data_IF_078436214172
#
_entry.id   IF_078436214172
#
_cell.length_a   1.000
_cell.length_b   1.000
_cell.length_c   1.000
_cell.angle_alpha   90.00
_cell.angle_beta   90.00
_cell.angle_gamma   90.00
#
_symmetry.space_group_name_H-M   'P 1'
#
loop_
_entity.id
_entity.type
_entity.pdbx_description
1 polymer ?
#
# COMPACT_ATOMS: atom_id res chain seq x y z
N UNK A 1 -24.62 1.11 20.96
CA UNK A 1 -25.77 0.35 21.07
C UNK A 1 -26.46 1.22 19.61
N UNK A 2 -27.13 2.15 20.04
CA UNK A 2 -27.82 3.27 19.26
C UNK A 2 -27.47 3.51 18.00
N UNK A 3 -26.08 3.89 17.39
CA UNK A 3 -26.13 4.42 16.48
C UNK A 3 -25.48 2.70 15.40
N UNK A 4 -25.11 1.72 16.34
CA UNK A 4 -25.09 0.35 15.60
C UNK A 4 -26.34 -0.65 15.25
N UNK A 5 -27.36 -0.34 15.57
CA UNK A 5 -28.41 -0.82 15.68
C UNK A 5 -29.31 0.36 14.24
N UNK A 6 -28.96 1.40 14.55
CA UNK A 6 -29.32 2.59 13.54
C UNK A 6 -28.70 2.33 11.79
N UNK A 7 -27.33 1.93 11.99
CA UNK A 7 -26.63 1.93 10.74
C UNK A 7 -26.98 0.58 10.07
N UNK A 8 -27.09 -0.72 11.15
CA UNK A 8 -27.37 -1.84 10.63
C UNK A 8 -28.94 -1.84 10.34
N UNK A 9 -30.08 -1.23 10.34
CA UNK A 9 -31.27 -1.03 9.60
C UNK A 9 -30.78 -0.36 9.02
N UNK A 10 -30.06 0.70 8.77
CA UNK A 10 -30.12 1.55 7.37
C UNK A 10 -28.98 0.26 6.25
N UNK A 11 -28.26 -0.45 6.73
CA UNK A 11 -27.12 -0.68 6.01
C UNK A 11 -27.83 -2.09 5.35
N UNK A 12 -28.64 -2.79 6.07
CA UNK A 12 -28.62 -3.99 6.08
C UNK A 12 -30.55 -4.42 6.51
N UNK A 13 -31.11 -3.85 5.66
CA UNK A 13 -32.80 -3.95 5.78
C UNK A 13 -33.41 -5.27 6.29
N UNK A 14 -32.85 -6.07 5.63
CA UNK A 14 -32.86 -7.55 5.61
C UNK A 14 -32.61 -8.24 6.01
N UNK A 15 -31.70 -8.41 7.28
CA UNK A 15 -30.39 -9.11 7.93
C UNK A 15 -31.35 -10.17 8.49
N UNK A 16 -30.89 -11.62 8.02
CA UNK A 16 -31.72 -12.49 8.84
C UNK A 16 -31.09 -13.98 9.58
N UNK A 17 -29.90 -12.85 10.47
CA UNK A 17 -29.69 -13.69 11.49
C UNK A 17 -29.30 -12.51 12.40
N UNK A 18 -29.27 -12.75 13.94
CA UNK A 18 -28.75 -11.94 14.69
C UNK A 18 -27.47 -11.86 15.02
N UNK A 19 -27.34 -10.15 15.53
CA UNK A 19 -26.25 -9.96 15.59
C UNK A 19 -25.68 -9.27 17.13
N UNK A 20 -24.87 -9.63 17.55
CA UNK A 20 -24.38 -9.55 18.65
C UNK A 20 -23.21 -8.31 19.02
N UNK A 21 -23.34 -7.23 19.74
CA UNK A 21 -22.55 -6.21 19.94
C UNK A 21 -21.46 -6.46 21.22
N UNK A 22 -20.48 -6.34 21.40
CA UNK A 22 -19.76 -6.63 22.63
C UNK A 22 -18.64 -5.06 22.57
N UNK A 23 -18.98 -4.21 23.65
CA UNK A 23 -18.79 -2.62 24.01
C UNK A 23 -17.99 -3.14 25.10
N UNK A 24 -17.35 -3.64 25.80
CA UNK A 24 -16.27 -4.41 26.70
C UNK A 24 -14.49 -4.98 26.29
N UNK A 25 -15.24 -5.77 25.08
CA UNK A 25 -14.29 -6.16 24.65
C UNK A 25 -13.64 -7.65 24.96
N UNK A 26 -14.98 -8.18 25.98
CA UNK A 26 -15.00 -9.83 26.02
C UNK A 26 -14.68 -10.62 24.65
N UNK A 27 -14.96 -10.65 24.08
CA UNK A 27 -14.98 -11.28 22.40
C UNK A 27 -13.32 -11.30 21.97
N UNK A 28 -12.63 -10.01 22.39
CA UNK A 28 -11.65 -9.70 22.17
C UNK A 28 -10.44 -10.90 22.94
N UNK A 29 -11.10 -10.51 24.46
CA UNK A 29 -10.09 -11.53 25.58
C UNK A 29 -10.53 -13.08 25.47
N UNK A 30 -11.91 -13.01 25.54
CA UNK A 30 -11.78 -14.69 25.55
C UNK A 30 -12.17 -15.30 24.05
N UNK A 31 -12.13 -14.66 22.86
CA UNK A 31 -12.26 -15.97 21.64
C UNK A 31 -10.81 -15.20 20.91
N UNK A 32 -10.68 -14.03 20.55
CA UNK A 32 -9.86 -13.74 19.92
C UNK A 32 -7.98 -13.49 20.23
N UNK A 33 -7.98 -13.34 21.35
CA UNK A 33 -6.77 -13.62 22.14
C UNK A 33 -6.38 -14.79 22.30
N UNK A 34 -6.92 -16.14 23.00
CA UNK A 34 -6.63 -17.49 23.26
C UNK A 34 -7.22 -18.43 21.78
N UNK A 35 -7.52 -18.03 20.93
CA UNK A 35 -7.37 -18.29 19.30
C UNK A 35 -6.19 -17.98 18.38
N UNK A 36 -5.40 -17.12 19.24
CA UNK A 36 -4.30 -16.67 18.06
C UNK A 36 -4.71 -15.67 17.22
N UNK A 37 -6.11 -15.40 16.99
CA UNK A 37 -6.51 -14.58 15.48
C UNK A 37 -6.29 -12.99 16.21
N UNK A 38 -5.82 -12.29 15.40
CA UNK A 38 -5.38 -10.85 15.25
C UNK A 38 -5.61 -10.08 14.44
N UNK A 39 -6.15 -10.45 13.29
CA UNK A 39 -7.23 -9.82 12.56
C UNK A 39 -8.30 -9.67 12.10
N UNK A 40 -9.51 -8.74 11.41
CA UNK A 40 -10.92 -8.61 11.19
C UNK A 40 -10.74 -8.49 9.85
N UNK A 41 -11.71 -9.03 9.14
CA UNK A 41 -12.84 -9.93 9.88
C UNK A 41 -12.19 -11.36 10.49
N UNK A 42 -12.86 -11.98 11.12
CA UNK A 42 -13.05 -13.55 11.79
C UNK A 42 -13.81 -14.09 11.85
N UNK A 43 -13.72 -15.50 11.19
CA UNK A 43 -15.43 -15.99 11.30
C UNK A 43 -14.99 -17.64 12.46
N UNK A 44 -15.56 -17.93 13.49
CA UNK A 44 -15.78 -19.15 14.12
C UNK A 44 -16.81 -19.77 13.97
N UNK A 45 -16.47 -21.18 13.18
CA UNK A 45 -17.70 -22.15 13.28
C UNK A 45 -18.25 -23.24 14.20
N UNK A 46 -19.30 -23.27 14.85
CA UNK A 46 -19.48 -24.06 15.86
C UNK A 46 -20.12 -25.33 15.20
N UNK A 47 -19.90 -26.25 15.74
CA UNK A 47 -20.47 -27.33 14.57
C UNK A 47 -21.77 -27.85 15.66
N UNK A 48 -22.54 -29.10 15.24
CA UNK A 48 -23.42 -29.44 15.90
C UNK A 48 -23.51 -30.06 17.35
N UNK A 49 -22.24 -30.72 17.40
CA UNK A 49 -22.21 -31.28 19.31
C UNK A 49 -21.39 -29.90 19.87
N UNK A 50 -21.46 -28.51 19.25
CA UNK A 50 -20.64 -27.71 20.42
C UNK A 50 -19.55 -27.31 20.32
N UNK A 51 -18.54 -27.63 19.56
CA UNK A 51 -17.18 -27.69 19.63
C UNK A 51 -16.72 -26.89 17.71
N UNK A 52 -15.27 -26.25 18.14
CA UNK A 52 -15.72 -25.08 17.06
C UNK A 52 -14.85 -26.27 15.70
N UNK A 53 -14.90 -25.95 14.53
CA UNK A 53 -14.97 -26.79 13.39
C UNK A 53 -13.68 -25.84 12.87
N UNK A 54 -14.04 -24.74 13.10
CA UNK A 54 -13.43 -23.85 12.21
C UNK A 54 -13.32 -22.27 12.18
N UNK A 55 -11.83 -21.99 12.71
CA UNK A 55 -11.70 -20.49 12.48
C UNK A 55 -10.88 -19.79 11.45
N UNK A 56 -11.04 -18.67 10.65
CA UNK A 56 -10.48 -17.93 9.95
C UNK A 56 -11.29 -17.01 8.71
N UNK A 57 -11.20 -16.78 7.78
CA UNK A 57 -11.52 -15.37 7.10
C UNK A 57 -13.01 -15.75 6.55
N UNK A 58 -13.79 -15.09 6.65
CA UNK A 58 -15.38 -15.16 6.22
C UNK A 58 -15.12 -15.87 4.66
N UNK A 59 -14.30 -15.29 3.97
CA UNK A 59 -14.73 -15.46 2.61
C UNK A 59 -14.41 -17.13 2.15
N UNK A 60 -13.16 -17.89 3.26
CA UNK A 60 -13.37 -19.44 3.37
C UNK A 60 -14.68 -20.28 3.68
N UNK A 61 -15.52 -19.88 4.07
CA UNK A 61 -16.70 -20.44 4.54
C UNK A 61 -17.97 -20.82 3.72
N UNK A 62 -17.79 -20.49 2.70
CA UNK A 62 -18.26 -21.69 1.31
C UNK A 62 -17.38 -22.73 0.88
N UNK A 63 -16.50 -22.59 1.08
CA UNK A 63 -15.67 -23.96 1.21
C UNK A 63 -15.97 -24.96 2.25
N UNK A 64 -15.62 -24.73 3.40
CA UNK A 64 -15.60 -24.81 4.91
C UNK A 64 -17.05 -25.53 5.19
N UNK A 65 -18.06 -24.57 5.14
CA UNK A 65 -19.34 -25.37 5.51
C UNK A 65 -20.09 -26.43 5.35
N UNK A 66 -19.47 -26.59 3.86
CA UNK A 66 -20.21 -28.07 3.26
C UNK A 66 -19.24 -29.25 3.65
N UNK A 67 -18.48 -29.12 3.99
CA UNK A 67 -17.73 -29.94 5.19
C UNK A 67 -17.63 -30.29 6.39
N UNK A 68 -18.22 -28.97 6.79
CA UNK A 68 -18.70 -29.25 8.37
C UNK A 68 -19.84 -29.72 8.11
N UNK A 69 -20.78 -29.88 7.80
CA UNK A 69 -22.38 -30.10 7.32
C UNK A 69 -22.39 -31.65 7.16
N UNK A 70 -21.65 -32.27 6.59
CA UNK A 70 -21.21 -33.38 6.26
C UNK A 70 -20.63 -34.00 7.51
N UNK A 71 -19.74 -33.76 8.06
CA UNK A 71 -19.14 -34.06 8.97
C UNK A 71 -17.73 -34.48 8.79
N UNK A 72 -17.14 -34.10 7.43
CA UNK A 72 -15.95 -34.48 6.78
C UNK A 72 -14.81 -33.48 7.56
N UNK A 73 -15.03 -32.65 8.10
CA UNK A 73 -13.77 -31.20 8.01
C UNK A 73 -13.28 -31.43 9.64
N UNK A 74 -13.47 -31.43 10.73
CA UNK A 74 -13.16 -31.37 11.66
C UNK A 74 -11.82 -32.15 12.52
N UNK A 75 -12.57 -34.00 11.67
CA UNK A 75 -11.04 -34.47 11.82
C UNK A 75 -10.25 -35.02 10.95
N UNK A 76 -10.31 -33.96 9.68
CA UNK A 76 -9.63 -34.31 8.79
C UNK A 76 -8.04 -33.75 8.83
N UNK A 77 -7.15 -33.90 7.99
CA UNK A 77 -5.74 -33.26 7.78
C UNK A 77 -5.94 -31.99 6.78
N UNK A 78 -7.30 -31.58 6.27
CA UNK A 78 -7.27 -30.64 5.71
C UNK A 78 -7.20 -29.59 6.71
N UNK A 79 -8.61 -29.36 7.28
CA UNK A 79 -8.75 -28.49 8.70
C UNK A 79 -7.68 -28.01 9.64
N UNK A 80 -6.95 -29.75 10.29
CA UNK A 80 -5.78 -29.48 11.25
C UNK A 80 -4.67 -28.85 10.35
N UNK A 81 -4.33 -28.87 9.34
CA UNK A 81 -3.09 -28.47 8.20
C UNK A 81 -3.65 -26.84 7.94
N UNK A 82 -4.81 -26.38 7.51
CA UNK A 82 -5.21 -24.81 7.78
C UNK A 82 -5.54 -24.48 9.14
N UNK A 83 -5.65 -24.79 10.24
CA UNK A 83 -5.78 -24.24 11.10
C UNK A 83 -4.03 -24.00 12.02
N UNK A 84 -3.16 -25.17 11.48
CA UNK A 84 -1.46 -25.45 12.08
C UNK A 84 -1.36 -23.77 11.17
N UNK A 85 -1.20 -23.56 10.08
CA UNK A 85 -0.78 -22.67 9.16
C UNK A 85 -1.29 -21.09 9.78
N UNK A 86 -2.91 -21.12 10.05
CA UNK A 86 -3.59 -20.01 10.56
C UNK A 86 -2.63 -19.62 11.67
N UNK A 87 -2.13 -20.50 12.95
CA UNK A 87 -2.17 -20.18 14.59
C UNK A 87 -0.44 -19.49 13.91
N UNK A 88 0.29 -20.57 13.14
CA UNK A 88 1.69 -20.39 12.59
C UNK A 88 1.95 -18.68 12.07
N UNK A 89 1.29 -18.34 11.06
CA UNK A 89 1.01 -16.97 10.47
C UNK A 89 1.04 -15.85 11.74
N UNK A 90 -0.75 -16.20 12.13
CA UNK A 90 -0.61 -15.51 13.82
C UNK A 90 0.26 -15.14 14.43
N UNK A 91 0.62 -16.01 15.05
CA UNK A 91 1.77 -15.94 16.09
C UNK A 91 3.07 -14.70 15.65
N UNK A 92 3.58 -15.18 14.26
CA UNK A 92 4.38 -14.33 13.50
C UNK A 92 4.08 -13.47 13.56
N UNK A 93 3.08 -12.95 12.88
CA UNK A 93 2.61 -11.30 13.07
C UNK A 93 1.97 -10.79 14.04
N UNK A 94 1.99 -11.45 15.42
CA UNK A 94 1.84 -10.69 17.02
C UNK A 94 3.09 -11.05 17.27
N UNK A 95 4.20 -11.26 16.77
CA UNK A 95 5.31 -10.70 17.42
C UNK A 95 6.00 -9.73 17.00
N UNK A 96 5.75 -9.67 15.75
CA UNK A 96 6.41 -8.37 14.38
C UNK A 96 5.36 -7.53 15.05
N UNK A 97 3.91 -7.44 15.58
CA UNK A 97 3.18 -5.71 16.11
C UNK A 97 4.16 -5.87 16.92
N UNK A 98 4.25 -7.06 18.26
CA UNK A 98 4.85 -6.64 19.74
C UNK A 98 6.24 -5.92 19.32
N UNK A 99 6.75 -5.93 18.23
CA UNK A 99 8.18 -5.34 18.33
C UNK A 99 7.89 -4.36 17.91
N UNK A 100 7.05 -4.04 16.63
CA UNK A 100 6.43 -2.59 15.44
C UNK A 100 6.14 -1.80 16.88
N UNK A 101 5.01 -2.19 18.02
CA UNK A 101 4.33 -1.44 18.87
C UNK A 101 5.03 -0.01 19.66
N UNK A 102 6.14 -0.80 19.85
CA UNK A 102 6.58 0.38 20.20
C UNK A 102 7.14 1.58 20.13
N UNK A 103 7.55 1.04 18.84
CA UNK A 103 8.27 2.25 17.98
C UNK A 103 7.37 2.97 17.23
N UNK A 104 5.98 2.59 16.62
CA UNK A 104 4.79 3.15 16.23
C UNK A 104 4.57 4.27 16.90
N UNK A 105 4.71 3.92 18.36
CA UNK A 105 3.87 4.92 19.60
C UNK A 105 4.91 5.64 19.92
N UNK A 106 6.19 5.61 19.28
CA UNK A 106 7.34 6.73 19.45
C UNK A 106 6.99 7.97 18.42
N UNK A 107 7.05 6.98 17.10
CA UNK A 107 6.98 7.63 15.80
C UNK A 107 6.02 8.23 15.44
N UNK A 108 4.17 7.67 15.63
CA UNK A 108 3.00 8.53 15.31
C UNK A 108 3.39 9.96 16.05
N UNK A 109 3.54 10.32 17.17
CA UNK A 109 3.00 11.54 18.08
C UNK A 109 4.68 12.38 17.19
N UNK A 110 5.98 12.25 17.12
CA UNK A 110 6.72 12.71 16.40
C UNK A 110 6.47 13.07 15.53
N UNK A 111 5.72 12.13 14.17
CA UNK A 111 5.23 12.79 12.94
C UNK A 111 4.55 13.56 12.75
N UNK A 112 3.22 13.74 14.09
CA UNK A 112 2.40 14.74 14.19
C UNK A 112 2.77 16.06 15.05
N UNK A 113 3.90 15.86 15.45
CA UNK A 113 4.74 17.01 15.91
C UNK A 113 5.30 17.81 15.05
N UNK A 114 5.79 16.97 13.57
CA UNK A 114 6.84 17.43 13.20
C UNK A 114 8.26 17.21 13.48
N UNK A 115 8.38 16.56 14.73
CA UNK A 115 9.51 16.54 14.97
C UNK A 115 10.63 15.38 13.98
N UNK A 116 11.05 15.78 13.18
CA UNK A 116 11.77 14.93 12.20
C UNK A 116 13.06 14.07 12.68
N UNK A 117 13.85 14.89 13.48
CA UNK A 117 14.53 14.22 14.51
C UNK A 117 14.34 12.79 15.18
N UNK A 118 12.92 13.43 16.10
CA UNK A 118 12.55 12.31 16.70
C UNK A 118 11.73 11.05 16.01
N UNK A 119 11.54 11.05 14.75
CA UNK A 119 11.04 10.23 13.98
C UNK A 119 12.07 9.78 13.48
N UNK A 120 13.31 10.25 13.21
CA UNK A 120 14.07 9.74 12.90
C UNK A 120 14.80 8.36 13.65
N UNK A 121 15.29 8.63 14.81
CA UNK A 121 15.11 7.95 16.02
C UNK A 121 14.83 7.04 16.52
N UNK A 122 13.19 7.00 16.17
CA UNK A 122 11.96 5.92 16.34
C UNK A 122 12.80 5.06 15.11
N UNK A 123 12.69 4.83 13.83
CA UNK A 123 12.56 4.53 12.55
C UNK A 123 13.81 3.73 13.10
N UNK A 124 15.01 3.99 13.39
CA UNK A 124 16.54 3.55 13.13
C UNK A 124 16.69 3.00 14.68
N UNK A 125 15.73 2.79 15.72
CA UNK A 125 15.30 1.59 16.77
C UNK A 125 14.54 0.92 16.22
N UNK A 126 13.35 0.94 15.27
CA UNK A 126 12.86 0.38 14.40
C UNK A 126 13.92 -1.07 13.96
N UNK A 127 14.76 -0.46 12.80
CA UNK A 127 15.51 -0.57 11.83
C UNK A 127 16.42 -1.83 12.48
N UNK A 128 17.07 -0.79 13.91
CA UNK A 128 17.70 -1.96 14.24
C UNK A 128 17.19 -2.93 15.22
N UNK A 129 16.04 -3.58 15.28
CA UNK A 129 15.13 -4.74 15.47
C UNK A 129 14.45 -5.30 14.32
N UNK A 130 14.63 -5.20 13.17
CA UNK A 130 13.89 -5.54 12.09
C UNK A 130 14.36 -4.95 10.33
N UNK A 131 15.77 -4.83 10.73
CA UNK A 131 16.53 -4.59 9.24
C UNK A 131 15.85 -4.92 8.42
N UNK A 132 14.90 -5.73 7.71
CA UNK A 132 14.45 -6.34 6.93
C UNK A 132 13.34 -5.98 6.53
N UNK A 133 12.78 -4.79 7.57
CA UNK A 133 11.10 -4.12 7.11
C UNK A 133 11.44 -3.05 6.22
N UNK A 134 10.81 -3.11 5.44
CA UNK A 134 10.52 -2.69 4.14
C UNK A 134 9.71 -0.85 4.32
N UNK A 135 8.91 -1.03 5.55
CA UNK A 135 7.87 0.09 5.69
C UNK A 135 8.86 1.02 6.53
N UNK A 136 9.81 0.65 7.36
CA UNK A 136 11.05 1.27 7.97
C UNK A 136 11.46 1.85 7.26
N UNK A 137 12.41 0.97 6.06
CA UNK A 137 13.36 1.72 4.96
C UNK A 137 12.57 2.38 4.29
N UNK A 138 11.75 2.44 3.91
CA UNK A 138 10.80 3.54 3.17
C UNK A 138 10.95 4.51 4.11
N UNK A 139 9.94 4.67 5.32
CA UNK A 139 9.94 5.67 6.25
C UNK A 139 11.22 6.42 6.53
N UNK A 140 12.36 5.78 6.76
CA UNK A 140 13.65 6.00 6.90
C UNK A 140 14.25 7.08 5.47
N UNK A 141 14.11 7.00 4.65
CA UNK A 141 14.38 6.96 3.23
C UNK A 141 13.69 8.72 3.01
N UNK A 142 12.31 8.42 3.58
CA UNK A 142 11.56 9.30 3.42
C UNK A 142 11.99 10.65 4.25
N UNK A 143 11.91 10.54 5.46
CA UNK A 143 12.64 10.99 6.38
C UNK A 143 14.10 11.57 6.24
N UNK A 144 14.81 11.40 5.68
CA UNK A 144 16.21 11.86 5.18
C UNK A 144 16.32 12.12 4.12
N UNK A 145 15.34 12.16 2.93
CA UNK A 145 15.41 12.92 1.57
C UNK A 145 14.51 14.06 2.01
N UNK A 146 13.59 14.23 2.27
CA UNK A 146 12.49 14.77 2.05
C UNK A 146 11.97 16.02 3.41
N UNK A 147 11.95 15.06 4.61
CA UNK A 147 11.59 16.17 5.92
C UNK A 147 13.20 16.43 6.13
N UNK A 148 14.20 15.93 6.37
CA UNK A 148 15.51 16.34 6.91
C UNK A 148 16.41 16.82 6.42
N UNK A 149 16.11 16.76 4.85
CA UNK A 149 17.05 16.89 3.81
C UNK A 149 18.39 16.94 4.17
N UNK A 150 18.74 15.43 4.39
CA UNK A 150 20.33 15.05 5.34
C UNK A 150 20.59 14.32 3.69
N UNK A 151 20.76 14.83 2.30
CA UNK A 151 20.85 14.40 1.02
C UNK A 151 22.42 13.24 1.24
N UNK A 152 23.74 13.64 2.06
CA UNK A 152 24.44 12.88 2.21
C UNK A 152 24.26 11.64 3.33
N UNK A 153 22.83 11.44 3.83
CA UNK A 153 22.77 10.26 4.50
C UNK A 153 21.91 9.58 3.98
N UNK A 154 20.82 10.29 3.18
CA UNK A 154 19.60 9.77 2.75
C UNK A 154 19.65 9.17 1.20
N UNK A 155 20.85 9.63 0.36
CA UNK A 155 20.83 9.07 -0.46
C UNK A 155 21.61 7.50 -0.97
N UNK A 156 22.68 6.88 0.00
CA UNK A 156 23.15 5.94 0.32
C UNK A 156 22.03 5.13 0.65
N UNK A 157 20.79 5.24 1.43
CA UNK A 157 19.97 4.51 2.55
C UNK A 157 18.47 4.31 0.78
N UNK A 158 18.55 5.50 0.41
CA UNK A 158 17.63 5.62 -0.52
C UNK A 158 18.38 4.19 -2.30
N UNK A 159 19.50 4.11 -2.13
CA UNK A 159 20.43 3.17 -3.32
C UNK A 159 19.91 1.83 -2.47
N UNK A 160 20.06 1.68 -0.52
CA UNK A 160 20.10 0.15 -0.70
C UNK A 160 18.36 0.03 -0.70
N UNK A 161 17.18 0.97 -0.51
CA UNK A 161 15.80 0.44 -0.79
C UNK A 161 15.86 0.43 -2.37
N UNK A 162 16.70 0.74 -3.28
CA UNK A 162 16.57 0.73 -4.48
C UNK A 162 16.55 -1.23 -4.87
N UNK A 163 17.89 -1.58 -3.95
CA UNK A 163 18.28 -2.80 -4.18
C UNK A 163 17.57 -4.42 -3.82
N UNK A 164 16.77 -3.75 -2.51
CA UNK A 164 16.20 -4.46 -1.53
C UNK A 164 14.77 -4.64 -2.75
N UNK A 165 14.24 -3.71 -3.59
CA UNK A 165 13.03 -2.88 -3.86
C UNK A 165 12.85 -4.46 -5.10
N UNK A 166 14.12 -4.68 -5.63
CA UNK A 166 14.47 -5.15 -6.77
C UNK A 166 14.49 -6.84 -6.83
N UNK A 167 15.52 -7.20 -5.73
CA UNK A 167 15.90 -8.56 -5.20
C UNK A 167 14.45 -9.32 -4.64
N UNK A 168 13.47 -8.89 -4.05
CA UNK A 168 12.74 -9.24 -3.68
C UNK A 168 11.45 -9.36 -4.20
N UNK A 169 11.36 -10.59 -5.40
CA UNK A 169 10.56 -11.14 -6.50
C UNK A 169 9.41 -11.08 -6.10
N UNK A 170 8.50 -10.92 -5.21
CA UNK A 170 6.68 -11.33 -4.93
C UNK A 170 6.12 -10.69 -4.77
N UNK A 171 6.49 -9.40 -4.81
CA UNK A 171 5.82 -8.15 -4.61
C UNK A 171 7.08 -7.06 -4.97
N UNK A 172 7.86 -7.63 -5.89
CA UNK A 172 8.66 -6.54 -6.26
C UNK A 172 8.27 -4.98 -7.34
N UNK A 173 7.44 -5.08 -7.89
CA UNK A 173 7.22 -4.34 -9.05
C UNK A 173 6.36 -3.37 -7.68
N UNK A 174 5.68 -3.57 -7.04
CA UNK A 174 5.03 -2.60 -5.67
C UNK A 174 6.02 -1.78 -5.19
N UNK A 175 6.98 -2.32 -4.50
CA UNK A 175 8.22 -1.77 -3.79
C UNK A 175 9.06 -0.81 -4.55
N UNK A 176 9.43 -1.34 -5.43
CA UNK A 176 10.23 -0.86 -7.05
C UNK A 176 9.06 0.77 -7.18
N UNK A 177 7.88 0.32 -7.37
CA UNK A 177 7.07 1.74 -7.99
C UNK A 177 6.69 2.54 -6.68
N UNK A 178 7.41 2.08 -5.47
CA UNK A 178 7.07 3.12 -4.04
C UNK A 178 8.38 3.77 -3.39
N UNK A 179 9.73 2.86 -4.24
CA UNK A 179 10.79 3.65 -4.38
C UNK A 179 10.93 4.75 -5.28
N UNK A 180 10.32 4.73 -6.51
CA UNK A 180 10.57 5.27 -7.84
C UNK A 180 9.95 6.38 -7.24
N UNK A 181 8.40 6.60 -6.70
CA UNK A 181 7.49 7.81 -6.10
C UNK A 181 8.57 8.84 -4.91
N UNK A 182 9.57 8.20 -3.85
CA UNK A 182 10.70 8.91 -3.52
C UNK A 182 11.31 9.95 -4.22
N UNK A 183 11.71 8.68 -5.45
CA UNK A 183 12.55 10.06 -6.30
C UNK A 183 11.66 10.72 -7.66
N UNK A 184 10.74 10.41 -8.03
CA UNK A 184 9.81 11.40 -8.82
C UNK A 184 7.98 11.43 -8.72
N UNK A 185 7.86 11.53 -7.59
CA UNK A 185 6.41 11.85 -7.21
C UNK A 185 6.38 13.37 -7.40
N UNK A 186 5.56 13.80 -8.22
CA UNK A 186 5.48 15.11 -8.77
C UNK A 186 4.55 16.14 -7.80
N UNK A 187 4.00 15.41 -6.86
CA UNK A 187 3.56 16.28 -5.44
C UNK A 187 4.68 16.69 -4.54
N UNK A 188 5.92 16.02 -5.16
CA UNK A 188 6.75 16.33 -4.19
C UNK A 188 8.07 17.23 -4.31
N UNK A 189 8.57 18.05 -3.66
CA UNK A 189 9.86 18.93 -3.59
C UNK A 189 11.19 18.06 -4.25
N UNK A 190 11.60 17.64 -5.19
CA UNK A 190 12.71 16.52 -5.47
C UNK A 190 13.42 17.50 -6.02
N UNK A 191 13.72 19.29 -6.02
CA UNK A 191 14.76 20.05 -6.93
C UNK A 191 16.13 19.45 -6.11
N UNK A 192 15.98 19.22 -4.63
CA UNK A 192 16.98 19.33 -4.00
C UNK A 192 17.93 17.81 -4.08
N UNK A 193 17.08 16.64 -4.77
CA UNK A 193 17.73 15.54 -5.14
C UNK A 193 18.81 15.63 -6.18
N UNK A 194 20.35 15.09 -6.04
CA UNK A 194 21.08 14.71 -7.03
C UNK A 194 20.82 14.23 -8.33
N UNK A 195 20.79 15.41 -9.36
CA UNK A 195 20.42 14.93 -10.34
C UNK A 195 21.06 13.88 -10.61
N UNK A 196 21.72 13.33 -11.46
CA UNK A 196 22.48 12.08 -11.56
C UNK A 196 22.52 11.14 -11.11
N UNK A 197 22.14 10.77 -9.65
CA UNK A 197 21.94 9.53 -8.68
C UNK A 197 20.44 9.44 -8.79
N UNK A 198 20.04 10.51 -8.72
CA UNK A 198 18.09 10.43 -8.81
C UNK A 198 18.01 9.50 -10.30
N UNK A 199 18.35 10.08 -11.41
CA UNK A 199 17.95 9.82 -12.30
C UNK A 199 18.52 8.20 -12.78
N UNK A 200 19.98 7.78 -12.44
CA UNK A 200 19.80 6.67 -12.95
C UNK A 200 19.55 5.12 -12.05
N UNK A 201 19.08 5.40 -10.43
CA UNK A 201 18.06 4.86 -9.89
C UNK A 201 16.55 5.03 -10.50
N UNK A 202 16.68 6.01 -10.89
CA UNK A 202 15.01 6.06 -11.36
C UNK A 202 14.85 5.48 -13.27
N UNK A 203 15.96 5.02 -13.80
CA UNK A 203 16.28 4.21 -14.67
C UNK A 203 16.31 3.10 -14.66
N UNK A 204 16.91 2.52 -13.60
CA UNK A 204 17.04 1.02 -13.16
C UNK A 204 15.82 0.67 -12.68
N UNK A 205 14.67 1.46 -11.76
CA UNK A 205 13.76 0.62 -11.35
C UNK A 205 12.59 1.00 -12.67
N UNK A 206 12.57 1.79 -13.47
CA UNK A 206 12.00 2.18 -14.53
C UNK A 206 11.54 1.00 -15.57
N UNK A 207 13.34 0.36 -15.70
CA UNK A 207 13.59 -1.06 -16.68
C UNK A 207 13.05 -2.29 -15.76
N UNK A 208 12.97 -2.35 -14.78
CA UNK A 208 12.87 -3.50 -14.15
C UNK A 208 11.48 -3.69 -13.98
N UNK A 209 10.54 -2.09 -13.67
CA UNK A 209 9.23 -2.76 -13.66
C UNK A 209 8.61 -3.09 -15.14
N UNK A 210 8.66 -2.30 -15.92
CA UNK A 210 8.53 -2.34 -17.25
C UNK A 210 9.15 -3.75 -17.48
N UNK A 211 9.79 -4.26 -17.39
CA UNK A 211 10.26 -5.87 -17.67
C UNK A 211 9.67 -7.07 -17.37
N UNK A 212 8.84 -6.60 -15.52
CA UNK A 212 8.65 -7.27 -14.98
C UNK A 212 7.00 -7.57 -15.14
N UNK A 213 6.36 -6.09 -15.53
CA UNK A 213 5.04 -5.73 -16.10
C UNK A 213 5.00 -4.63 -17.48
N UNK A 214 4.60 -5.13 -18.30
CA UNK A 214 5.22 -4.85 -19.84
C UNK A 214 4.15 -3.79 -19.83
N UNK A 215 3.94 -3.13 -20.73
CA UNK A 215 2.69 -1.91 -21.54
C UNK A 215 1.97 -2.70 -22.09
N UNK A 216 2.31 -3.70 -22.96
CA UNK A 216 1.56 -4.85 -23.78
C UNK A 216 0.97 -5.70 -23.20
N UNK A 217 1.18 -6.43 -21.84
CA UNK A 217 0.45 -7.45 -20.89
C UNK A 217 -0.28 -7.31 -20.17
N UNK A 218 -1.21 -7.98 -19.79
CA UNK A 218 -1.97 -8.19 -19.12
C UNK A 218 -1.81 -7.98 -17.27
N UNK A 219 -0.52 -7.76 -17.15
CA UNK A 219 -0.02 -7.64 -15.65
C UNK A 219 -0.66 -6.22 -14.82
N UNK A 220 -1.41 -6.75 -13.41
CA UNK A 220 -2.14 -6.02 -12.84
C UNK A 220 -1.40 -4.37 -12.29
N UNK A 221 -2.19 -3.80 -11.32
CA UNK A 221 -1.60 -2.36 -11.02
C UNK A 221 -1.24 -1.37 -12.03
N UNK A 222 -1.32 -1.03 -13.58
CA UNK A 222 -0.33 -0.55 -13.99
C UNK A 222 -1.25 0.94 -13.71
N UNK A 223 -2.10 1.76 -13.37
CA UNK A 223 -2.62 2.46 -12.90
C UNK A 223 -1.81 3.17 -11.75
N UNK A 224 -1.16 2.47 -11.36
CA UNK A 224 -0.68 2.75 -9.91
C UNK A 224 1.00 2.64 -10.12
N UNK A 225 1.32 2.08 -10.99
CA UNK A 225 3.04 1.56 -11.08
C UNK A 225 3.44 2.01 -12.35
N UNK A 226 2.63 3.13 -13.04
CA UNK A 226 3.20 3.47 -14.17
C UNK A 226 2.96 5.00 -13.92
N UNK A 227 2.55 5.44 -13.27
CA UNK A 227 2.44 7.21 -12.48
C UNK A 227 4.16 7.40 -12.53
N UNK A 228 4.55 7.09 -11.25
CA UNK A 228 5.82 7.34 -11.59
C UNK A 228 6.92 7.59 -12.56
N UNK A 229 7.04 5.69 -13.44
CA UNK A 229 7.50 5.61 -14.33
C UNK A 229 7.54 6.50 -15.53
N UNK A 230 6.30 6.65 -15.74
CA UNK A 230 6.21 8.34 -16.66
C UNK A 230 6.83 9.54 -16.33
N UNK A 231 6.40 9.56 -14.83
CA UNK A 231 7.49 11.11 -14.44
C UNK A 231 8.68 11.20 -14.58
N UNK A 232 9.21 9.74 -14.44
CA UNK A 232 10.88 9.55 -14.77
C UNK A 232 10.86 9.67 -16.18
N UNK A 233 10.28 9.33 -17.20
CA UNK A 233 10.54 9.85 -18.42
C UNK A 233 10.44 10.93 -19.36
N UNK A 234 9.21 11.69 -18.29
CA UNK A 234 8.87 13.12 -18.64
C UNK A 234 10.10 14.02 -17.89
N UNK A 235 10.30 13.58 -16.72
CA UNK A 235 11.64 14.49 -16.70
C UNK A 235 12.90 14.25 -17.57
N UNK A 236 13.33 13.35 -17.50
CA UNK A 236 14.13 12.33 -18.58
C UNK A 236 14.08 13.34 -20.22
N UNK A 237 13.20 13.72 -20.40
CA UNK A 237 13.15 14.37 -21.62
C UNK A 237 12.50 13.44 -22.67
N UNK A 238 12.09 12.16 -22.23
CA UNK A 238 11.06 10.91 -23.58
C UNK A 238 9.58 11.19 -22.75
N UNK A 239 9.18 12.63 -23.50
CA UNK A 239 7.85 12.81 -23.90
C UNK A 239 6.77 11.93 -24.12
N UNK A 240 7.36 11.58 -25.12
CA UNK A 240 6.24 10.50 -25.92
C UNK A 240 6.17 8.86 -25.31
N UNK A 241 7.13 8.59 -24.47
CA UNK A 241 7.45 7.44 -23.68
C UNK A 241 6.26 7.58 -22.41
N UNK A 242 6.77 8.54 -21.79
CA UNK A 242 5.60 9.11 -20.64
C UNK A 242 4.47 9.35 -20.88
N UNK A 243 3.57 9.98 -22.13
CA UNK A 243 2.66 9.83 -22.41
C UNK A 243 1.72 8.58 -22.74
N UNK A 244 2.46 7.87 -23.67
CA UNK A 244 2.20 6.32 -24.14
C UNK A 244 2.14 5.32 -22.58
N UNK A 245 2.89 5.62 -21.42
CA UNK A 245 2.59 4.75 -20.07
C UNK A 245 1.41 5.73 -19.46
N UNK A 246 1.10 6.97 -19.06
CA UNK A 246 0.29 7.21 -18.91
C UNK A 246 -1.51 6.86 -19.75
N UNK A 247 -1.17 6.59 -20.97
CA UNK A 247 -2.61 6.22 -21.71
C UNK A 247 -2.87 4.34 -21.42
N UNK A 248 -1.43 3.88 -21.40
CA UNK A 248 -1.88 2.77 -20.64
C UNK A 248 -2.50 2.28 -19.13
N UNK A 249 -1.87 3.02 -18.45
CA UNK A 249 -2.39 3.52 -17.01
C UNK A 249 -3.78 3.64 -16.84
N UNK A 250 -4.20 4.71 -17.93
CA UNK A 250 -5.61 4.82 -17.78
C UNK A 250 -6.62 3.76 -18.11
N UNK A 251 -6.10 3.51 -19.49
CA UNK A 251 -7.19 2.07 -20.31
C UNK A 251 -6.99 0.96 -18.36
N UNK A 252 -5.73 0.59 -18.14
CA UNK A 252 -6.05 -0.52 -16.75
C UNK A 252 -7.15 0.22 -15.79
N UNK A 253 -7.35 1.01 -15.50
CA UNK A 253 -8.20 1.63 -14.74
C UNK A 253 -9.53 0.91 -14.76
N UNK A 254 -9.94 0.74 -16.58
CA UNK A 254 -11.54 0.31 -16.89
C UNK A 254 -11.30 -1.04 -16.96
N UNK A 255 -10.39 -1.71 -16.62
CA UNK A 255 -10.47 -2.91 -16.19
C UNK A 255 -10.75 -3.56 -15.02
N UNK A 256 -10.61 -2.61 -13.59
CA UNK A 256 -11.00 -2.24 -12.54
C UNK A 256 -12.45 -2.70 -12.59
N UNK A 257 -12.86 -4.38 -11.92
CA UNK A 257 -14.62 -4.44 -12.16
C UNK A 257 -14.96 -3.19 -11.76
N UNK A 258 -16.80 -3.64 -10.75
CA UNK A 258 -17.64 -2.88 -10.13
C UNK A 258 -16.63 -2.40 -8.87
N UNK A 259 -16.33 -1.10 -8.97
CA UNK A 259 -15.79 -0.13 -7.75
C UNK A 259 -16.33 0.88 -7.52
N UNK A 260 -16.76 1.27 -6.45
CA UNK A 260 -17.16 2.98 -6.13
C UNK A 260 -16.74 4.33 -7.04
N UNK A 261 -17.42 5.13 -7.72
CA UNK A 261 -16.64 6.13 -8.42
C UNK A 261 -15.56 6.88 -7.57
N UNK A 262 -15.88 7.33 -6.25
CA UNK A 262 -14.97 7.71 -5.48
C UNK A 262 -13.50 7.24 -5.53
N UNK A 263 -13.71 5.58 -5.69
CA UNK A 263 -12.25 4.69 -5.67
C UNK A 263 -11.63 4.77 -6.93
N UNK A 264 -12.54 5.03 -7.95
CA UNK A 264 -12.07 5.09 -9.57
C UNK A 264 -11.81 6.76 -9.60
N UNK A 265 -12.18 8.02 -9.20
CA UNK A 265 -11.76 9.11 -9.60
C UNK A 265 -10.57 8.79 -8.46
N UNK A 266 -10.19 8.66 -7.65
CA UNK A 266 -8.86 8.83 -6.76
C UNK A 266 -7.65 8.15 -7.52
N UNK A 267 -7.71 7.35 -8.73
CA UNK A 267 -6.91 6.85 -9.74
C UNK A 267 -6.78 7.47 -11.31
N UNK A 268 -8.13 8.05 -11.44
CA UNK A 268 -7.99 8.47 -12.63
C UNK A 268 -7.26 9.96 -12.73
N UNK A 269 -7.93 10.91 -11.27
CA UNK A 269 -7.14 12.46 -11.46
C UNK A 269 -5.62 12.43 -11.27
N UNK A 270 -4.68 12.07 -10.82
CA UNK A 270 -3.28 12.15 -10.97
C UNK A 270 -2.57 11.36 -12.44
N UNK A 271 -3.56 10.49 -12.86
CA UNK A 271 -2.93 10.04 -14.48
C UNK A 271 -3.45 11.11 -15.49
N UNK A 272 -4.53 11.85 -15.20
CA UNK A 272 -5.25 13.08 -16.20
C UNK A 272 -4.39 14.23 -15.65
N UNK A 273 -3.77 14.65 -14.71
CA UNK A 273 -3.19 15.98 -14.32
C UNK A 273 -1.62 15.07 -15.01
N UNK A 274 -1.10 13.75 -15.08
CA UNK A 274 -0.05 13.64 -15.55
C UNK A 274 -0.06 13.62 -17.38
N UNK A 275 -1.31 13.29 -17.40
CA UNK A 275 -1.42 13.41 -19.23
C UNK A 275 -1.35 14.71 -19.12
N UNK A 276 -2.37 15.40 -18.52
CA UNK A 276 -2.82 17.04 -19.43
C UNK A 276 -1.52 17.76 -18.99
N UNK A 277 -0.37 17.82 -18.36
CA UNK A 277 0.70 18.42 -18.14
C UNK A 277 1.87 17.96 -19.16
N UNK A 278 1.69 16.89 -19.48
CA UNK A 278 2.76 15.96 -20.36
C UNK A 278 2.28 16.69 -21.92
N UNK A 279 1.33 16.74 -22.06
CA UNK A 279 0.54 16.94 -23.44
C UNK A 279 0.78 18.83 -23.83
N UNK A 280 0.25 19.56 -22.80
CA UNK A 280 -0.56 20.82 -22.54
C UNK A 280 -1.29 21.37 -22.66
N UNK A 281 -2.75 20.13 -23.19
CA UNK A 281 -3.03 20.17 -23.60
C UNK A 281 -4.31 19.88 -21.96
N UNK A 282 -6.29 19.64 -22.49
CA UNK A 282 -6.95 18.99 -21.03
C UNK A 282 -6.82 17.44 -21.42
N UNK A 283 -6.57 16.55 -20.42
CA UNK A 283 -7.13 15.46 -20.67
C UNK A 283 -8.74 15.07 -20.25
N UNK A 284 -8.67 14.43 -20.45
CA UNK A 284 -9.82 13.53 -20.40
C UNK A 284 -9.94 12.28 -20.33
N UNK A 285 -10.78 11.51 -19.50
CA UNK A 285 -10.74 10.01 -19.23
C UNK A 285 -12.64 9.88 -18.73
N UNK A 286 -13.92 8.85 -19.35
CA UNK A 286 -14.50 8.87 -18.96
C UNK A 286 -15.48 10.37 -18.93
N UNK A 287 -16.03 10.23 -17.93
CA UNK A 287 -16.74 11.63 -17.24
C UNK A 287 -16.15 12.79 -16.61
N UNK A 288 -14.56 12.51 -16.36
CA UNK A 288 -13.49 13.20 -15.45
C UNK A 288 -12.69 13.65 -16.82
N UNK A 289 -12.23 14.96 -16.38
CA UNK A 289 -11.59 16.30 -17.33
C UNK A 289 -10.38 16.91 -16.18
N UNK A 290 -9.62 17.22 -16.80
CA UNK A 290 -8.59 17.96 -16.01
C UNK A 290 -7.93 18.68 -16.84
N UNK A 291 -7.07 20.16 -16.34
CA UNK A 291 -6.76 21.04 -17.26
C UNK A 291 -5.18 20.51 -17.16
N UNK A 292 -3.83 21.70 -17.99
CA UNK A 292 -2.96 21.28 -17.42
C UNK A 292 -2.81 22.82 -16.42
N UNK A 293 -2.02 22.40 -15.31
CA UNK A 293 -1.39 23.23 -14.00
C UNK A 293 -0.13 24.13 -14.84
N UNK A 294 -0.70 25.73 -14.82
CA UNK A 294 0.37 26.62 -15.14
C UNK A 294 1.40 26.86 -14.02
N UNK A 295 2.82 26.16 -14.41
CA UNK A 295 3.96 26.12 -13.72
C UNK A 295 4.03 27.81 -13.48
N UNK A 296 4.51 28.16 -12.49
CA UNK A 296 4.73 29.48 -11.70
C UNK A 296 5.91 29.61 -12.73
N UNK A 297 6.12 30.90 -13.02
CA UNK A 297 7.50 30.83 -13.53
C UNK A 297 8.90 31.03 -12.61
N UNK A 298 9.61 30.26 -12.69
CA UNK A 298 10.82 30.09 -12.20
C UNK A 298 11.59 31.61 -12.05
N UNK A 299 11.82 32.38 -10.69
CA UNK A 299 12.73 33.84 -10.34
C UNK A 299 13.87 33.46 -11.11
N UNK A 300 14.33 33.64 -12.71
CA UNK A 300 15.62 33.87 -12.62
C UNK A 300 16.20 34.78 -11.59
N UNK A 301 17.00 34.52 -11.11
CA UNK A 301 17.63 35.12 -10.23
C UNK A 301 19.11 35.03 -10.93
N UNK A 302 18.98 35.97 -12.09
CA UNK A 302 20.32 36.49 -12.51
C UNK A 302 21.25 36.98 -11.47
N UNK A 303 21.81 36.78 -10.83
CA UNK A 303 23.05 37.21 -9.88
C UNK A 303 24.29 37.54 -11.02
N UNK A 304 23.87 38.59 -12.31
CA UNK A 304 25.30 38.89 -12.41
C UNK A 304 26.16 39.49 -11.58
N UNK A 305 27.60 39.01 -11.54
CA UNK A 305 28.42 40.15 -10.66
C UNK A 305 29.28 39.61 -9.51
#
# INVERSE_FOLDING_TARGET
RTNVDAWLTEKFPNLNYRIGFDYIGEMNKLWMDPSSSIGIPTSFVVDRDGHIAFIGHPAELDDVLPKVLNGSWRSSYEAKAADAKRIAHNQLAAREMSLTGPIYAKLEPAMQAENWTAALLAIEEGLALMPDSFDFRQIHADLLLHKLRDIKTGMPVMRELVEDAIDKTSDAVSWMALALNQLFDPTMDNSHLPRAERFAMGNELSEQILALNPPNGDGPFKYRRYLPVAQYYYESGNKDRAIELIEVALKSVDRLGPIPDHTKQYYLTPLLEALANYTGEPACHADLCVAPQKKAPETQNAVTS
#
